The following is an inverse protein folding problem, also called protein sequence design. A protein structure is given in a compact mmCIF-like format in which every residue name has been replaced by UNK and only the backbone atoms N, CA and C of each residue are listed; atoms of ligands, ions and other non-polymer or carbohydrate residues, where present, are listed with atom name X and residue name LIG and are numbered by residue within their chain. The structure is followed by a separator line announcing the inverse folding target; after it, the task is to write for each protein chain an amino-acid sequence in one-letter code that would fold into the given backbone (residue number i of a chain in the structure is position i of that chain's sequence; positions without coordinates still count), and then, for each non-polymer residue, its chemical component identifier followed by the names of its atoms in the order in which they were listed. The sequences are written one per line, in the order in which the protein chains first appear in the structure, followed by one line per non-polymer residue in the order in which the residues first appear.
data_IF_219832112766
#
_entry.id   IF_219832112766
#
_cell.length_a   1.000
_cell.length_b   1.000
_cell.length_c   1.000
_cell.angle_alpha   90.00
_cell.angle_beta   90.00
_cell.angle_gamma   90.00
#
_symmetry.space_group_name_H-M   'P 1'
#
loop_
_entity.id
_entity.type
_entity.pdbx_description
1 polymer ?
#
# COMPACT_ATOMS: atom_id res chain seq x y z
N UNK A 1 5.38 -2.73 13.16
CA UNK A 1 4.44 -2.53 11.98
C UNK A 1 3.27 -1.28 12.37
N UNK A 2 3.11 -0.22 12.11
CA UNK A 2 2.35 1.16 12.16
C UNK A 2 0.96 0.41 11.67
N UNK A 3 -0.41 0.85 11.94
CA UNK A 3 -1.25 1.02 11.43
C UNK A 3 -2.13 2.02 10.76
N UNK A 4 -2.78 1.93 9.86
CA UNK A 4 -3.36 3.32 8.86
C UNK A 4 -4.28 3.51 9.74
N UNK A 5 -4.52 5.24 9.61
CA UNK A 5 -5.48 5.94 10.39
C UNK A 5 -6.92 5.93 9.09
N UNK A 6 -7.23 6.80 9.33
CA UNK A 6 -9.06 7.08 9.16
C UNK A 6 -8.86 7.73 8.18
N UNK A 7 -7.61 8.88 7.97
CA UNK A 7 -7.16 9.89 7.13
C UNK A 7 -5.87 9.15 5.74
N UNK A 8 -5.29 8.63 6.59
CA UNK A 8 -4.06 7.75 5.41
C UNK A 8 -4.95 6.72 4.42
N UNK A 9 -6.41 6.42 4.85
CA UNK A 9 -6.88 5.52 3.83
C UNK A 9 -7.48 6.75 3.03
N UNK A 10 -8.61 7.14 3.42
CA UNK A 10 -8.73 8.67 2.26
C UNK A 10 -7.98 9.08 1.59
N UNK A 11 -6.79 9.31 1.70
CA UNK A 11 -5.94 9.75 1.20
C UNK A 11 -5.20 8.82 -0.16
N UNK A 12 -5.06 7.75 0.43
CA UNK A 12 -4.45 6.56 -0.62
C UNK A 12 -6.05 6.76 -1.46
N UNK A 13 -7.41 6.12 -1.00
CA UNK A 13 -8.57 6.22 -1.84
C UNK A 13 -8.72 7.31 -3.13
N UNK A 14 -8.66 8.66 -2.42
CA UNK A 14 -8.48 9.76 -3.39
C UNK A 14 -7.61 10.64 -4.16
N UNK A 15 -6.53 9.50 -3.88
CA UNK A 15 -4.99 9.65 -5.02
C UNK A 15 -5.16 8.31 -6.00
N UNK A 16 -5.96 7.18 -5.37
CA UNK A 16 -5.66 5.60 -6.07
C UNK A 16 -6.22 5.94 -7.59
N UNK A 17 -6.87 6.65 -8.15
CA UNK A 17 -7.58 6.52 -9.93
C UNK A 17 -6.92 8.11 -10.44
N UNK A 18 -6.10 8.67 -9.77
CA UNK A 18 -4.62 9.36 -10.48
C UNK A 18 -3.44 8.68 -10.34
N UNK A 19 -3.17 8.69 -9.72
CA UNK A 19 -1.70 7.50 -9.60
C UNK A 19 -1.70 6.48 -8.77
N UNK A 20 -2.22 5.10 -8.89
CA UNK A 20 -2.51 4.17 -8.04
C UNK A 20 -1.31 3.76 -6.97
N UNK A 21 0.29 3.73 -7.80
CA UNK A 21 1.55 3.58 -7.10
C UNK A 21 1.67 4.48 -6.44
N UNK A 22 1.61 5.73 -6.01
CA UNK A 22 2.06 7.34 -5.74
C UNK A 22 1.31 7.02 -4.43
N UNK A 23 -0.04 6.44 -4.83
CA UNK A 23 -1.19 6.50 -3.41
C UNK A 23 -0.77 5.34 -2.50
N UNK A 24 -0.28 4.21 -3.45
CA UNK A 24 -0.20 2.61 -2.73
C UNK A 24 1.49 2.91 -1.45
N UNK A 25 2.45 3.64 -2.65
CA UNK A 25 3.60 3.76 -1.57
C UNK A 25 3.33 4.87 -0.48
N UNK A 26 2.44 5.79 -0.59
CA UNK A 26 2.36 6.77 0.66
C UNK A 26 1.76 5.65 1.93
N UNK A 27 0.74 5.23 1.37
CA UNK A 27 -0.02 4.31 2.09
C UNK A 27 1.31 3.08 3.15
N UNK A 28 2.33 2.60 2.15
CA UNK A 28 2.90 1.41 2.57
C UNK A 28 4.08 2.16 3.66
N UNK A 29 4.59 3.39 3.47
CA UNK A 29 5.24 4.50 3.96
C UNK A 29 4.82 4.32 5.58
N UNK A 30 3.83 4.51 5.97
CA UNK A 30 3.03 4.83 7.08
C UNK A 30 2.84 3.31 7.66
N UNK A 31 2.21 2.36 6.88
CA UNK A 31 2.73 0.66 7.65
C UNK A 31 3.87 0.47 7.88
N UNK A 32 4.75 0.25 7.16
CA UNK A 32 6.48 0.18 6.96
C UNK A 32 7.07 1.26 8.20
N UNK A 33 6.16 2.05 8.36
CA UNK A 33 6.79 3.11 9.76
C UNK A 33 8.49 3.48 8.81
N UNK A 34 8.19 3.72 7.10
CA UNK A 34 9.48 4.02 6.34
C UNK A 34 9.23 5.56 6.07
N UNK A 35 8.85 6.94 6.11
CA UNK A 35 8.26 7.52 6.04
C UNK A 35 9.12 8.04 4.22
N UNK A 36 10.54 7.86 3.96
CA UNK A 36 11.26 8.03 3.01
C UNK A 36 11.50 6.89 1.34
N UNK A 37 10.49 5.40 2.14
CA UNK A 37 10.79 4.82 1.12
C UNK A 37 10.45 4.64 -0.02
N UNK A 38 10.87 4.65 -0.74
CA UNK A 38 10.89 4.10 -2.25
C UNK A 38 10.07 2.99 -2.76
N UNK A 39 8.86 2.91 -3.79
CA UNK A 39 8.42 1.82 -3.96
C UNK A 39 8.54 0.31 -3.47
N UNK A 40 10.16 0.23 -5.02
CA UNK A 40 10.87 -1.21 -5.07
C UNK A 40 11.28 -1.28 -3.44
N UNK A 41 11.92 -0.12 -2.86
CA UNK A 41 12.08 -0.67 -1.32
C UNK A 41 11.01 -1.34 -0.37
N UNK A 42 10.11 -0.31 -0.43
CA UNK A 42 8.77 -0.73 0.46
C UNK A 42 8.31 -2.00 0.07
N UNK A 43 8.11 -2.36 -1.21
CA UNK A 43 7.52 -3.63 -1.49
C UNK A 43 8.63 -5.36 -1.21
N UNK A 44 10.11 -4.89 -0.77
CA UNK A 44 10.97 -5.95 -0.41
C UNK A 44 10.84 -5.68 0.86
N UNK A 45 10.51 -4.91 1.51
CA UNK A 45 10.10 -5.00 2.70
C UNK A 45 9.16 -5.17 3.48
N UNK A 46 7.73 -5.08 2.79
CA UNK A 46 6.86 -5.48 2.97
C UNK A 46 6.50 -7.05 3.06
N UNK A 47 7.78 -7.98 3.00
CA UNK A 47 7.44 -9.38 3.11
C UNK A 47 7.20 -10.17 1.74
N UNK A 48 6.55 -9.24 0.98
CA UNK A 48 5.85 -9.98 -0.14
C UNK A 48 6.50 -11.58 -0.72
N UNK A 49 5.88 -12.33 -1.52
CA UNK A 49 6.12 -13.21 -2.22
C UNK A 49 6.52 -12.78 -3.48
N UNK A 50 7.86 -13.23 -4.52
CA UNK A 50 8.46 -12.83 -5.20
C UNK A 50 7.55 -12.73 -6.51
N UNK A 51 6.20 -13.77 -6.82
CA UNK A 51 5.55 -13.60 -7.64
C UNK A 51 4.89 -12.37 -7.49
N UNK A 52 4.24 -11.26 -6.65
CA UNK A 52 3.54 -10.68 -5.98
C UNK A 52 4.47 -9.56 -6.25
N UNK A 53 5.34 -9.64 -5.75
CA UNK A 53 6.52 -8.36 -6.00
C UNK A 53 6.50 -7.98 -7.58
N UNK A 54 6.75 -9.00 -8.25
CA UNK A 54 6.82 -8.72 -9.70
C UNK A 54 5.48 -8.32 -10.28
N UNK A 55 4.53 -8.54 -10.18
CA UNK A 55 3.54 -8.34 -10.41
C UNK A 55 3.23 -6.43 -9.80
N UNK A 56 3.25 -5.92 -8.57
CA UNK A 56 3.35 -5.14 -8.48
C UNK A 56 4.61 -4.01 -8.94
N UNK A 57 5.36 -4.52 -9.20
CA UNK A 57 6.64 -3.83 -10.10
C UNK A 57 6.14 -3.53 -11.44
N UNK A 58 5.17 -4.31 -12.08
CA UNK A 58 4.98 -4.37 -13.37
C UNK A 58 4.00 -3.06 -13.50
N UNK A 59 3.15 -2.63 -12.49
CA UNK A 59 1.65 -1.50 -12.32
C UNK A 59 1.06 -2.69 -12.57
N UNK A 60 0.54 -3.99 -12.40
CA UNK A 60 -0.35 -5.08 -12.54
C UNK A 60 -1.78 -4.38 -11.95
N UNK A 61 -2.78 -4.14 -12.92
CA UNK A 61 -3.43 -3.43 -12.03
C UNK A 61 -4.18 -4.26 -11.15
N UNK A 62 -4.45 -5.46 -11.39
CA UNK A 62 -5.59 -6.61 -10.31
C UNK A 62 -4.70 -6.42 -9.06
N UNK A 63 -3.28 -6.62 -9.17
CA UNK A 63 -2.04 -6.76 -8.33
C UNK A 63 -2.47 -5.49 -7.40
N UNK A 64 -2.36 -4.14 -7.88
CA UNK A 64 -2.46 -2.68 -7.09
C UNK A 64 -3.50 -2.92 -6.58
N UNK A 65 -4.84 -3.25 -6.85
CA UNK A 65 -6.14 -3.14 -6.64
C UNK A 65 -6.28 -4.09 -5.45
N UNK A 66 -5.55 -5.94 -5.47
CA UNK A 66 -5.13 -6.28 -4.18
C UNK A 66 -4.54 -6.00 -3.14
N UNK A 67 -3.61 -5.09 -3.31
CA UNK A 67 -2.97 -4.47 -2.63
C UNK A 67 -3.81 -3.04 -1.56
N UNK A 68 -4.66 -2.38 -2.08
CA UNK A 68 -5.31 -1.04 -2.30
C UNK A 68 -6.34 -1.97 -0.81
N UNK A 69 -6.94 -2.66 -1.36
CA UNK A 69 -8.18 -3.43 -0.72
C UNK A 69 -7.03 -4.35 0.79
N UNK A 70 -6.11 -4.68 0.66
CA UNK A 70 -5.78 -5.31 2.01
C UNK A 70 -5.45 -3.91 2.69
N UNK A 71 -4.85 -2.75 2.43
CA UNK A 71 -4.30 -1.31 3.18
C UNK A 71 -5.90 -0.88 3.70
N UNK A 72 -6.67 -1.43 3.00
CA UNK A 72 -8.52 -0.81 3.27
C UNK A 72 -8.79 -1.63 4.80
N UNK A 73 -8.99 -2.88 4.85
CA UNK A 73 -8.86 -4.01 5.52
C UNK A 73 -8.29 -3.44 6.89
N UNK A 74 -6.31 -3.60 6.38
CA UNK A 74 -5.86 -3.41 8.01
C UNK A 74 -6.51 -2.57 8.81
N UNK A 75 -7.00 -1.42 7.88
CA UNK A 75 -7.45 -0.66 8.97
C UNK A 75 -8.97 -0.70 9.66
N UNK A 76 -9.83 -1.40 8.67
CA UNK A 76 -10.91 -1.91 9.76
C UNK A 76 -10.87 -2.80 10.60
N UNK A 77 -9.61 -3.99 10.56
CA UNK A 77 -9.86 -4.68 11.64
C UNK A 77 -9.34 -3.86 12.83
N UNK A 78 -9.07 -2.05 13.09
CA UNK A 78 -8.87 -1.61 13.97
C UNK A 78 -9.62 -1.46 15.15
N UNK A 79 -11.12 -0.94 13.83
CA UNK A 79 -12.41 -0.47 14.89
C UNK A 79 -13.24 -1.13 14.97
N UNK A 80 -12.60 -2.79 15.08
CA UNK A 80 -13.70 -3.37 16.00
C UNK A 80 -12.86 -3.88 17.30
#
# INVERSE_FOLDING_TARGET
MTRLRKADVEQLLAGYDADPVAALTTALRVVLDQPGGEWTALLKAAGFSCARRIRLQGNDPAALDELAAELNELRAVAVA
#
